data_IF_235327165496
#
_entry.id   IF_235327165496
#
_cell.length_a   1.000
_cell.length_b   1.000
_cell.length_c   1.000
_cell.angle_alpha   90.00
_cell.angle_beta   90.00
_cell.angle_gamma   90.00
#
_symmetry.space_group_name_H-M   'P 1'
#
loop_
_entity.id
_entity.type
_entity.pdbx_description
1 polymer ?
#
# COMPACT_ATOMS: atom_id res chain seq x y z
N UNK A 1 14.03 -6.33 21.17
CA UNK A 1 13.11 -5.57 19.94
C UNK A 1 11.30 -5.43 20.45
N UNK A 2 11.74 -4.36 20.55
CA UNK A 2 9.79 -4.04 21.30
C UNK A 2 9.69 -3.46 19.96
N UNK A 3 8.16 -5.37 20.27
CA UNK A 3 6.83 -5.37 19.13
C UNK A 3 6.39 -3.31 18.90
N UNK A 4 6.34 -2.98 17.71
CA UNK A 4 5.23 -1.86 17.27
C UNK A 4 3.94 -2.10 17.85
N UNK A 5 3.32 -0.69 18.72
CA UNK A 5 2.40 -1.07 19.41
C UNK A 5 1.07 -0.71 18.02
N UNK A 6 0.44 -1.63 18.24
CA UNK A 6 -0.32 -2.39 16.83
C UNK A 6 -2.58 -1.51 17.21
N UNK A 7 -2.89 -1.10 17.04
CA UNK A 7 -3.68 -0.08 17.36
C UNK A 7 -5.23 -1.13 16.27
N UNK A 8 -4.73 -1.04 14.89
CA UNK A 8 -5.82 -1.48 14.33
C UNK A 8 -4.91 -2.08 12.83
N UNK A 9 -5.94 -2.65 12.10
CA UNK A 9 -5.19 -3.56 10.41
C UNK A 9 -6.37 -3.10 9.53
N UNK A 10 -5.68 -3.26 8.31
CA UNK A 10 -6.41 -3.39 7.28
C UNK A 10 -6.01 -4.51 6.51
N UNK A 11 -6.63 -5.09 5.59
CA UNK A 11 -6.50 -6.71 5.22
C UNK A 11 -7.01 -6.87 3.33
N UNK A 12 -6.12 -7.45 3.00
CA UNK A 12 -6.39 -8.08 1.69
C UNK A 12 -6.41 -9.65 1.78
N UNK A 13 -7.42 -10.22 1.58
CA UNK A 13 -8.00 -11.58 0.82
C UNK A 13 -7.36 -12.53 -0.50
N UNK A 14 -6.60 -12.90 0.20
CA UNK A 14 -5.57 -13.64 -0.94
C UNK A 14 -6.21 -14.22 -2.16
N UNK A 15 -7.82 -14.72 -2.16
CA UNK A 15 -8.35 -15.09 -3.05
C UNK A 15 -8.63 -13.81 -3.57
N UNK A 16 -9.22 -12.80 -3.69
CA UNK A 16 -9.72 -11.51 -4.10
C UNK A 16 -8.65 -11.13 -5.61
N UNK A 17 -9.47 -11.26 -6.53
CA UNK A 17 -8.69 -10.54 -8.10
C UNK A 17 -8.62 -9.20 -8.04
N UNK A 18 -9.78 -8.56 -6.94
CA UNK A 18 -10.38 -7.41 -7.28
C UNK A 18 -9.26 -6.39 -6.55
N UNK A 19 -8.48 -7.26 -5.47
CA UNK A 19 -7.41 -6.96 -4.10
C UNK A 19 -8.22 -5.55 -3.47
N UNK A 20 -9.58 -6.25 -2.97
CA UNK A 20 -10.25 -5.16 -2.10
C UNK A 20 -9.93 -5.25 -0.99
N UNK A 21 -9.15 -4.17 -0.21
CA UNK A 21 -8.80 -3.54 1.20
C UNK A 21 -9.80 -3.78 1.89
N UNK A 22 -9.64 -4.37 3.40
CA UNK A 22 -10.70 -4.28 4.39
C UNK A 22 -9.92 -3.60 5.33
N UNK A 23 -10.62 -2.72 6.08
CA UNK A 23 -10.60 -1.73 7.37
C UNK A 23 -10.72 -3.07 8.51
N UNK A 24 -10.46 -3.31 9.68
CA UNK A 24 -11.25 -3.88 10.74
C UNK A 24 -12.45 -2.68 11.22
N UNK A 25 -11.29 -1.21 11.36
CA UNK A 25 -12.27 -0.12 12.05
C UNK A 25 -13.55 -0.31 10.98
N UNK A 26 -13.26 -0.17 9.85
CA UNK A 26 -14.39 0.15 9.29
C UNK A 26 -15.64 -0.91 9.26
N UNK A 27 -15.33 -2.05 9.71
CA UNK A 27 -15.84 -3.45 9.81
C UNK A 27 -16.76 -3.75 11.20
N UNK A 28 -16.18 -2.63 11.85
CA UNK A 28 -16.50 -2.64 13.62
C UNK A 28 -16.08 -3.22 14.53
N UNK A 29 -14.66 -3.50 13.89
CA UNK A 29 -13.48 -4.29 14.93
C UNK A 29 -12.88 -3.92 15.46
N UNK A 30 -11.77 -4.44 16.56
CA UNK A 30 -10.38 -4.15 17.50
C UNK A 30 -9.86 -5.58 17.38
N UNK A 31 -8.82 -4.76 17.91
CA UNK A 31 -7.58 -6.11 18.12
C UNK A 31 -8.19 -7.00 19.46
N UNK A 32 -8.12 -8.11 19.33
CA UNK A 32 -8.18 -8.74 20.49
C UNK A 32 -6.82 -9.08 21.62
N UNK A 33 -6.43 -9.61 20.65
CA UNK A 33 -5.30 -10.06 21.67
C UNK A 33 -3.79 -9.91 20.96
N UNK A 34 -2.73 -9.65 21.34
CA UNK A 34 -1.81 -9.59 20.78
C UNK A 34 -0.63 -10.85 21.82
N UNK A 35 -0.31 -12.03 20.84
CA UNK A 35 0.43 -12.57 21.63
C UNK A 35 2.18 -12.19 22.09
N UNK A 36 2.32 -13.09 23.07
CA UNK A 36 3.85 -12.98 23.22
C UNK A 36 4.65 -13.65 23.09
N UNK A 37 6.08 -13.50 22.58
CA UNK A 37 7.16 -14.52 21.90
C UNK A 37 7.17 -15.57 22.17
N UNK A 38 6.85 -16.59 21.39
CA UNK A 38 6.89 -17.79 22.25
C UNK A 38 8.59 -18.07 22.66
N UNK A 39 8.13 -19.21 23.53
CA UNK A 39 9.54 -20.12 24.21
C UNK A 39 10.25 -20.70 23.02
N UNK A 40 9.26 -20.86 22.27
CA UNK A 40 9.71 -21.84 20.97
C UNK A 40 10.27 -21.29 19.83
N UNK A 41 11.07 -22.30 19.27
CA UNK A 41 11.65 -21.31 18.26
C UNK A 41 10.70 -20.91 17.08
N UNK A 42 9.66 -20.97 17.27
CA UNK A 42 8.94 -19.78 16.20
C UNK A 42 9.01 -18.56 16.30
N UNK A 43 9.28 -17.48 15.35
CA UNK A 43 9.78 -16.39 14.67
C UNK A 43 8.63 -15.66 15.14
N UNK A 44 7.27 -16.27 15.23
CA UNK A 44 6.36 -15.65 14.89
C UNK A 44 5.31 -15.03 16.09
N UNK A 45 5.01 -13.74 16.28
CA UNK A 45 3.75 -13.86 17.46
C UNK A 45 2.73 -13.25 16.55
N UNK A 46 1.60 -14.51 17.45
CA UNK A 46 0.52 -14.20 16.88
C UNK A 46 -0.68 -12.62 17.19
N UNK A 47 -1.05 -12.22 16.69
CA UNK A 47 -2.03 -11.31 15.94
C UNK A 47 -3.34 -11.44 15.89
N UNK A 48 -4.18 -11.42 16.71
CA UNK A 48 -6.13 -11.66 16.57
C UNK A 48 -6.65 -10.43 16.58
N UNK A 49 -7.28 -10.29 15.38
CA UNK A 49 -8.40 -9.12 15.47
C UNK A 49 -9.86 -9.93 15.48
N UNK A 50 -10.88 -9.19 15.67
CA UNK A 50 -12.36 -9.49 15.51
C UNK A 50 -13.08 -8.10 14.89
N UNK A 51 -13.82 -9.12 14.07
CA UNK A 51 -14.84 -8.19 12.99
C UNK A 51 -15.89 -8.64 12.64
N UNK A 52 -16.96 -7.35 11.84
CA UNK A 52 -18.02 -8.15 11.87
C UNK A 52 -17.83 -8.28 10.24
N UNK A 53 -18.26 -10.08 9.72
CA UNK A 53 -18.53 -10.27 8.66
C UNK A 53 -19.68 -10.83 8.07
N UNK A 54 -20.12 -9.33 7.35
CA UNK A 54 -21.45 -9.59 6.64
C UNK A 54 -21.68 -10.32 5.27
N UNK A 55 -20.54 -11.80 5.07
CA UNK A 55 -20.92 -12.54 4.99
C UNK A 55 -19.99 -13.00 3.03
N UNK A 56 -19.15 -11.43 3.03
CA UNK A 56 -18.46 -11.72 1.86
C UNK A 56 -16.71 -11.86 2.23
N UNK A 57 -16.43 -12.40 3.46
CA UNK A 57 -15.19 -13.31 3.66
C UNK A 57 -15.24 -14.58 4.02
N UNK A 58 -14.33 -15.36 3.50
CA UNK A 58 -14.66 -16.58 4.04
C UNK A 58 -13.50 -17.22 4.62
N UNK A 59 -13.88 -17.99 6.03
CA UNK A 59 -13.55 -18.65 6.89
C UNK A 59 -12.75 -19.79 6.57
N UNK A 60 -11.30 -19.25 6.66
CA UNK A 60 -10.36 -20.77 6.73
C UNK A 60 -9.40 -20.00 5.66
N UNK A 61 -9.59 -18.52 4.82
CA UNK A 61 -9.15 -18.14 3.54
C UNK A 61 -8.30 -17.57 4.23
N UNK A 62 -6.60 -17.04 3.73
CA UNK A 62 -5.47 -16.45 3.55
C UNK A 62 -5.88 -14.98 3.74
N UNK A 63 -5.11 -14.01 3.96
CA UNK A 63 -5.38 -12.67 3.59
C UNK A 63 -4.00 -12.34 4.35
N UNK A 64 -3.74 -11.09 3.22
CA UNK A 64 -2.72 -10.30 3.22
C UNK A 64 -2.73 -8.91 4.16
N UNK A 65 -2.30 -9.17 5.70
CA UNK A 65 -2.75 -7.87 6.82
C UNK A 65 -1.63 -6.86 6.97
N UNK A 66 -2.17 -5.79 6.80
CA UNK A 66 -1.26 -4.76 6.79
C UNK A 66 -1.71 -4.32 8.40
N UNK A 67 -0.50 -4.15 9.31
CA UNK A 67 -0.78 -3.73 10.52
C UNK A 67 -0.63 -2.07 11.08
N UNK A 68 -1.35 -1.71 11.59
CA UNK A 68 -1.61 0.30 12.14
C UNK A 68 -1.00 0.08 13.22
N UNK A 69 -0.34 0.67 13.38
CA UNK A 69 0.17 1.51 14.72
C UNK A 69 -0.49 3.36 15.14
N UNK A 70 -0.01 3.67 16.05
CA UNK A 70 -1.15 5.15 16.15
C UNK A 70 0.01 5.91 14.85
N UNK A 71 -1.42 7.13 14.61
CA UNK A 71 -0.73 8.34 13.69
C UNK A 71 -0.05 8.99 13.83
N UNK A 72 1.07 8.97 12.53
CA UNK A 72 2.27 10.02 12.64
C UNK A 72 1.46 11.03 12.05
N UNK A 73 1.68 12.19 12.76
CA UNK A 73 1.39 13.80 12.01
C UNK A 73 2.76 14.02 11.21
N UNK A 74 2.61 14.83 10.02
CA UNK A 74 3.43 15.37 9.16
C UNK A 74 4.62 14.52 8.42
N UNK A 75 3.65 13.08 8.06
CA UNK A 75 3.55 11.82 7.28
C UNK A 75 3.35 12.08 5.64
N UNK A 76 4.11 12.36 4.72
CA UNK A 76 3.70 11.98 3.39
C UNK A 76 3.36 11.12 3.11
N UNK A 77 1.76 10.46 2.21
CA UNK A 77 1.30 9.63 1.49
C UNK A 77 0.47 9.59 0.57
N UNK A 78 0.41 9.00 -0.33
CA UNK A 78 -0.28 9.06 -1.61
C UNK A 78 -1.49 7.51 -1.52
N UNK A 79 -2.32 7.88 -2.60
CA UNK A 79 -2.72 6.77 -2.96
C UNK A 79 -1.79 5.44 -3.25
N UNK A 80 -2.19 4.22 -2.68
CA UNK A 80 -1.01 3.08 -2.94
C UNK A 80 -1.26 2.66 -4.63
N UNK A 81 -2.58 3.01 -4.99
CA UNK A 81 -2.74 3.10 -6.50
C UNK A 81 -1.88 4.18 -7.40
N UNK A 82 -1.23 4.66 -7.04
CA UNK A 82 -0.09 6.05 -7.85
C UNK A 82 1.34 5.61 -7.66
N UNK A 83 1.38 4.65 -7.44
CA UNK A 83 2.89 4.43 -7.01
C UNK A 83 2.98 3.16 -7.85
N UNK A 84 3.83 3.24 -8.74
CA UNK A 84 4.46 2.16 -9.72
C UNK A 84 5.98 1.69 -9.59
N UNK A 85 5.80 0.16 -9.58
CA UNK A 85 6.99 -0.30 -9.73
C UNK A 85 7.48 -0.75 -10.93
N UNK A 86 9.06 -0.26 -11.34
CA UNK A 86 9.74 -0.72 -12.16
C UNK A 86 11.16 -1.29 -12.10
N UNK A 87 11.82 -2.59 -12.13
CA UNK A 87 12.60 -2.96 -11.73
C UNK A 87 13.71 -2.77 -10.17
N UNK A 88 12.38 -2.43 -9.42
CA UNK A 88 13.12 -3.21 -7.99
C UNK A 88 12.80 -1.47 -7.30
N UNK A 89 12.50 -0.13 -8.25
CA UNK A 89 12.22 0.89 -7.92
C UNK A 89 10.94 1.45 -7.79
N UNK A 90 10.49 2.36 -7.59
CA UNK A 90 9.41 3.09 -7.29
C UNK A 90 9.08 4.26 -7.71
N UNK A 91 8.00 4.45 -8.63
CA UNK A 91 7.98 6.02 -8.92
C UNK A 91 6.46 6.41 -9.05
N UNK A 92 5.85 7.88 -8.66
CA UNK A 92 4.70 8.24 -9.20
C UNK A 92 5.23 9.37 -10.18
N UNK A 93 3.79 9.59 -10.83
CA UNK A 93 4.21 10.73 -11.81
C UNK A 93 3.23 11.96 -10.98
N UNK A 94 3.98 13.42 -10.86
CA UNK A 94 3.47 14.49 -10.68
C UNK A 94 3.02 15.79 -11.83
N UNK A 95 1.97 15.97 -11.57
CA UNK A 95 1.37 16.86 -12.15
C UNK A 95 2.06 18.31 -12.27
N UNK A 96 3.30 18.76 -13.46
CA UNK A 96 3.54 19.88 -13.01
C UNK A 96 2.84 21.47 -13.96
N UNK A 97 2.23 21.04 -14.69
CA UNK A 97 1.28 21.97 -15.52
C UNK A 97 0.28 21.40 -16.83
N UNK A 98 -0.56 21.86 -16.65
CA UNK A 98 -2.11 21.43 -17.95
C UNK A 98 -1.99 20.19 -18.14
N UNK A 99 -0.84 19.65 -18.82
CA UNK A 99 -0.73 18.37 -19.08
C UNK A 99 0.60 17.72 -19.17
N UNK A 100 1.26 18.40 -18.56
CA UNK A 100 2.96 17.93 -18.11
C UNK A 100 3.00 17.30 -16.96
N UNK A 101 3.55 15.92 -17.04
CA UNK A 101 3.42 14.69 -15.95
C UNK A 101 4.85 14.37 -15.99
N UNK A 102 5.71 14.49 -14.52
CA UNK A 102 7.04 13.92 -14.15
C UNK A 102 6.77 12.93 -13.80
N UNK A 103 7.72 12.41 -14.26
CA UNK A 103 8.04 10.87 -13.29
C UNK A 103 9.26 11.07 -12.08
N UNK A 104 8.60 10.55 -11.46
CA UNK A 104 9.56 10.83 -9.64
C UNK A 104 10.21 9.78 -8.98
N UNK A 105 11.35 9.22 -9.01
CA UNK A 105 11.72 8.24 -8.51
C UNK A 105 11.54 8.73 -6.80
N UNK A 106 10.55 7.46 -6.38
CA UNK A 106 10.05 7.81 -4.65
C UNK A 106 11.08 6.78 -3.72
N UNK A 107 11.05 6.94 -2.36
CA UNK A 107 11.19 5.72 -1.43
C UNK A 107 9.86 5.89 -0.51
N UNK A 108 9.99 4.65 -0.65
CA UNK A 108 8.08 4.03 -0.06
C UNK A 108 8.59 3.62 1.35
N UNK A 109 7.49 3.77 2.39
CA UNK A 109 7.66 3.58 3.93
C UNK A 109 6.43 2.65 3.63
N UNK A 110 5.96 2.74 5.32
CA UNK A 110 4.29 1.94 5.45
C UNK A 110 3.40 1.81 4.74
N UNK A 111 3.17 0.95 4.70
CA UNK A 111 1.55 0.98 3.80
C UNK A 111 0.21 0.45 5.00
N UNK A 112 -0.75 0.83 4.47
CA UNK A 112 -2.03 0.09 4.94
C UNK A 112 -2.87 -0.32 4.07
N UNK A 113 -2.54 -0.60 2.75
CA UNK A 113 -2.92 -1.05 1.70
C UNK A 113 -3.80 -0.03 0.71
N UNK A 114 -4.00 1.07 1.55
CA UNK A 114 -4.64 1.88 0.80
C UNK A 114 -4.17 3.57 0.06
N UNK A 115 -3.25 3.55 0.87
CA UNK A 115 -2.35 4.44 0.88
C UNK A 115 -0.55 3.85 1.60
N UNK A 116 0.09 4.64 1.04
CA UNK A 116 1.82 4.25 0.91
C UNK A 116 2.11 5.46 1.48
N UNK A 117 3.42 5.32 2.54
CA UNK A 117 4.06 6.33 3.15
C UNK A 117 5.19 6.34 2.04
N UNK A 118 5.32 7.57 1.47
CA UNK A 118 6.85 8.78 1.05
C UNK A 118 7.80 8.43 1.68
N UNK A 119 8.73 8.21 1.23
CA UNK A 119 9.93 8.80 3.06
C UNK A 119 10.55 10.48 1.72
N UNK A 120 10.94 9.64 0.55
CA UNK A 120 11.56 10.63 -0.16
C UNK A 120 11.38 10.74 -1.82
N UNK A 121 11.38 12.31 -2.22
CA UNK A 121 11.21 11.97 -3.82
C UNK A 121 9.88 13.04 -3.93
N UNK A 122 9.08 13.34 -2.68
CA UNK A 122 7.92 14.24 -2.64
C UNK A 122 7.69 15.24 -2.00
N UNK A 123 7.08 16.31 -2.16
CA UNK A 123 7.03 17.27 -0.81
C UNK A 123 5.65 17.58 -0.76
N UNK A 124 5.29 18.23 0.28
CA UNK A 124 3.65 18.93 0.21
C UNK A 124 3.44 20.03 -0.90
N UNK A 125 1.99 19.45 -1.43
CA UNK A 125 1.67 20.31 -2.27
C UNK A 125 2.04 19.69 -3.38
N UNK A 126 2.66 18.22 -3.84
CA UNK A 126 2.86 17.96 -5.54
C UNK A 126 1.64 17.09 -5.66
N UNK A 127 1.10 17.35 -6.85
CA UNK A 127 0.23 16.82 -7.50
C UNK A 127 0.39 15.56 -7.98
N UNK A 128 -0.14 14.47 -7.12
CA UNK A 128 0.30 13.14 -7.92
C UNK A 128 -0.79 12.36 -8.36
N UNK A 129 -0.83 12.09 -9.54
CA UNK A 129 -1.87 11.35 -10.37
C UNK A 129 -2.19 9.68 -9.56
N UNK A 130 -3.03 9.84 -9.05
CA UNK A 130 -3.98 8.66 -8.31
C UNK A 130 -4.36 7.56 -9.62
N UNK A 131 -5.09 8.31 -10.10
CA UNK A 131 -5.44 7.14 -11.26
C UNK A 131 -5.15 7.31 -13.01
N UNK A 132 -4.75 6.62 -13.51
CA UNK A 132 -4.33 6.53 -15.05
C UNK A 132 -2.63 6.13 -14.33
N UNK A 133 -2.03 5.66 -13.38
CA UNK A 133 -0.59 6.09 -13.65
C UNK A 133 0.09 5.22 -14.33
N UNK A 134 -0.78 3.88 -14.11
CA UNK A 134 -0.56 2.99 -15.38
C UNK A 134 -0.40 3.42 -16.96
N UNK A 135 -1.56 3.75 -17.45
CA UNK A 135 -1.58 4.60 -18.67
C UNK A 135 -0.53 5.37 -19.32
N UNK A 136 -0.26 6.53 -17.82
CA UNK A 136 0.86 7.29 -18.28
C UNK A 136 2.09 6.66 -18.36
N UNK A 137 2.38 5.56 -17.58
CA UNK A 137 3.19 4.58 -17.37
C UNK A 137 3.84 3.60 -19.45
N UNK A 138 2.56 3.31 -19.94
CA UNK A 138 2.46 2.78 -20.74
C UNK A 138 2.75 3.89 -21.80
N UNK A 139 2.41 5.04 -21.68
CA UNK A 139 2.16 5.88 -23.21
C UNK A 139 3.95 6.44 -22.85
N UNK A 140 4.37 6.73 -21.62
CA UNK A 140 6.22 6.67 -21.85
C UNK A 140 6.76 5.54 -22.51
N UNK A 141 6.22 4.39 -22.36
CA UNK A 141 6.78 3.17 -22.49
C UNK A 141 6.53 2.92 -24.06
N UNK A 142 5.41 3.14 -24.79
CA UNK A 142 5.42 3.59 -25.99
C UNK A 142 5.62 4.13 -26.99
N UNK A 143 6.38 5.53 -25.91
CA UNK A 143 7.00 6.66 -27.04
C UNK A 143 8.59 6.35 -26.91
N UNK A 144 9.12 5.36 -25.82
CA UNK A 144 10.23 4.83 -26.68
C UNK A 144 10.47 3.19 -28.01
N UNK A 145 9.69 2.26 -27.37
CA UNK A 145 9.56 1.42 -28.42
C UNK A 145 9.61 1.48 -29.61
N UNK A 146 9.14 2.46 -30.44
CA UNK A 146 9.00 2.68 -31.64
C UNK A 146 10.47 3.17 -32.20
N UNK A 147 11.46 3.79 -31.28
CA UNK A 147 13.21 3.78 -31.79
C UNK A 147 13.36 2.77 -31.20
N UNK A 148 13.42 1.96 -31.13
CA UNK A 148 13.93 0.49 -31.07
C UNK A 148 13.73 -0.43 -31.90
N UNK A 149 12.97 -0.07 -32.62
CA UNK A 149 12.56 -1.06 -33.90
C UNK A 149 12.80 -0.65 -35.18
N UNK A 150 13.30 0.57 -35.30
CA UNK A 150 13.56 1.23 -36.81
C UNK A 150 14.91 0.32 -37.05
N UNK A 151 15.13 -0.87 -37.42
CA UNK A 151 16.16 -1.58 -37.56
C UNK A 151 15.96 -1.35 -39.55
#
# INVERSE_FOLDING_TARGET
>A
TMLPRIVTANFRMAYDSENRVYSIKELGGRLVSKGKASDTDDHFVPVIFEFNNAGDIVAGSFAEVYLQGAQRNGVLAVPAEAVTEAQGLYFVYVKTAADIYRRVEVKTGATDGRRIEILSGLKAGDKVVAHGATQVRLAASASVVPEGHHH
#
